data_IF_986860508480
#
_entry.id   IF_986860508480
#
_cell.length_a   1.000
_cell.length_b   1.000
_cell.length_c   1.000
_cell.angle_alpha   90.00
_cell.angle_beta   90.00
_cell.angle_gamma   90.00
#
_symmetry.space_group_name_H-M   'P 1'
#
loop_
_entity.id
_entity.type
_entity.pdbx_description
1 polymer ?
#
# COMPACT_ATOMS: atom_id res chain seq x y z
N UNK A 1 36.78 -25.34 2.50
CA UNK A 1 36.71 -25.30 1.89
C UNK A 1 36.24 -24.98 2.46
N UNK A 2 35.68 -24.75 2.13
CA UNK A 2 35.20 -25.22 2.34
C UNK A 2 34.97 -24.23 2.10
N UNK A 3 35.69 -24.93 2.43
CA UNK A 3 35.09 -25.06 2.15
C UNK A 3 34.50 -23.99 2.23
N UNK A 4 35.57 -24.86 2.86
CA UNK A 4 34.75 -24.73 2.22
C UNK A 4 34.20 -24.17 2.56
N UNK A 5 34.64 -24.24 2.70
CA UNK A 5 34.54 -24.25 2.40
C UNK A 5 33.59 -23.78 2.62
N UNK A 6 33.73 -23.78 2.79
CA UNK A 6 33.02 -23.51 2.55
C UNK A 6 32.40 -23.07 2.76
N UNK A 7 33.09 -23.67 3.00
CA UNK A 7 32.53 -23.67 2.48
C UNK A 7 31.64 -23.19 3.16
N UNK A 8 32.48 -23.59 3.08
CA UNK A 8 31.76 -23.90 2.75
C UNK A 8 30.95 -23.04 3.26
N UNK A 9 31.88 -23.37 3.38
CA UNK A 9 31.74 -23.07 3.15
C UNK A 9 30.89 -22.23 3.29
N UNK A 10 30.57 -22.41 3.99
CA UNK A 10 30.29 -22.22 3.30
C UNK A 10 29.87 -21.48 3.76
N UNK A 11 30.41 -21.61 3.79
CA UNK A 11 30.06 -21.89 3.45
C UNK A 11 29.14 -21.43 3.84
N UNK A 12 30.02 -21.68 3.85
CA UNK A 12 29.31 -21.70 3.27
C UNK A 12 28.77 -20.58 3.92
N UNK A 13 29.19 -21.38 4.46
CA UNK A 13 28.21 -20.67 3.81
C UNK A 13 28.38 -19.69 4.14
N UNK A 14 28.65 -19.53 4.67
CA UNK A 14 27.84 -19.08 3.63
C UNK A 14 27.48 -18.28 3.70
N UNK A 15 27.79 -18.35 4.43
CA UNK A 15 27.67 -17.96 3.29
C UNK A 15 26.50 -16.60 3.65
N UNK A 16 26.73 -17.51 4.14
CA UNK A 16 26.38 -16.36 3.22
C UNK A 16 25.38 -15.65 2.95
N UNK A 17 25.74 -15.98 2.94
CA UNK A 17 24.79 -15.67 2.50
C UNK A 17 24.38 -15.12 2.55
N UNK A 18 24.83 -15.23 2.39
CA UNK A 18 23.51 -14.51 1.55
C UNK A 18 23.33 -13.67 1.34
N UNK A 19 23.49 -13.50 1.09
CA UNK A 19 22.68 -13.36 0.48
C UNK A 19 22.12 -12.86 0.74
N UNK A 20 22.23 -12.79 -0.23
CA UNK A 20 20.89 -12.41 -0.48
C UNK A 20 20.93 -12.05 -0.85
N UNK A 21 20.46 -11.37 -0.91
CA UNK A 21 20.10 -11.03 -1.07
C UNK A 21 19.57 -10.55 -1.43
N UNK A 22 19.43 -10.49 -1.76
CA UNK A 22 19.02 -9.80 -2.33
C UNK A 22 18.12 -9.09 -2.29
N UNK A 23 18.30 -9.03 -3.11
CA UNK A 23 17.79 -8.08 -2.88
C UNK A 23 17.14 -7.75 -3.11
N UNK A 24 17.38 -7.78 -3.26
CA UNK A 24 16.50 -7.26 -3.11
C UNK A 24 16.43 -6.35 -3.09
N UNK A 25 16.20 -6.52 -3.48
CA UNK A 25 15.84 -5.72 -3.36
C UNK A 25 15.52 -4.71 -3.60
N UNK A 26 15.94 -4.57 -3.15
CA UNK A 26 15.36 -3.71 -2.65
C UNK A 26 14.35 -2.53 -2.45
N UNK A 27 13.64 -3.12 -2.40
CA UNK A 27 12.52 -2.13 -2.08
C UNK A 27 13.43 -1.80 -0.69
N UNK A 28 12.65 -0.46 -1.01
CA UNK A 28 12.50 0.16 0.48
C UNK A 28 11.33 -0.44 1.96
N UNK A 29 12.06 -1.37 2.79
CA UNK A 29 11.19 -2.06 3.51
C UNK A 29 9.91 -1.28 4.02
N UNK A 30 10.07 -0.29 4.35
CA UNK A 30 9.06 1.32 4.65
C UNK A 30 7.97 1.49 4.08
N UNK A 31 8.13 0.90 2.53
CA UNK A 31 6.71 1.50 1.75
C UNK A 31 6.36 0.39 1.03
N UNK A 32 4.95 0.04 1.34
CA UNK A 32 3.78 -0.92 0.88
C UNK A 32 3.60 -0.43 -0.53
N UNK A 33 3.59 -1.40 -1.24
CA UNK A 33 2.96 -1.37 -3.05
C UNK A 33 1.55 -2.32 -2.63
N UNK A 34 0.26 -1.82 -3.42
CA UNK A 34 -0.88 -2.54 -3.24
C UNK A 34 -1.20 -1.83 -5.00
N UNK A 35 -1.33 -2.94 -5.65
CA UNK A 35 -2.28 -2.51 -6.64
C UNK A 35 -3.85 -3.21 -6.57
N UNK A 36 -4.87 -2.58 -7.02
CA UNK A 36 -6.26 -3.31 -7.31
C UNK A 36 -7.17 -3.16 -8.84
N UNK A 37 -7.82 -3.30 -8.71
CA UNK A 37 -8.79 -2.97 -9.96
C UNK A 37 -10.00 -3.25 -9.23
N UNK A 38 -11.14 -1.93 -9.42
CA UNK A 38 -12.55 -2.45 -9.33
C UNK A 38 -13.42 -1.87 -10.12
N UNK A 39 -13.97 -3.01 -10.51
CA UNK A 39 -15.08 -3.17 -11.36
C UNK A 39 -16.18 -2.72 -11.23
N UNK A 40 -16.83 -2.36 -9.77
CA UNK A 40 -18.21 -1.68 -9.69
C UNK A 40 -18.27 0.01 -9.08
N UNK A 41 -18.89 0.36 -8.87
CA UNK A 41 -19.23 1.65 -8.42
C UNK A 41 -19.78 1.71 -6.84
N UNK A 42 -19.47 0.30 -6.61
CA UNK A 42 -20.09 -0.01 -5.13
C UNK A 42 -19.52 1.12 -4.24
N UNK A 43 -20.45 1.34 -3.11
CA UNK A 43 -19.72 2.39 -2.33
C UNK A 43 -18.47 1.87 -1.15
N UNK A 44 -18.20 2.12 -0.88
CA UNK A 44 -17.02 1.70 0.25
C UNK A 44 -16.36 0.91 0.17
N UNK A 45 -15.70 0.27 -1.06
CA UNK A 45 -14.91 -0.62 -1.01
C UNK A 45 -13.39 -0.79 -0.84
N UNK A 46 -13.13 -1.90 0.25
CA UNK A 46 -11.90 -2.00 0.85
C UNK A 46 -10.22 -2.08 -0.71
N UNK A 47 -9.63 -1.01 -0.53
CA UNK A 47 -8.64 -0.99 -1.48
C UNK A 47 -7.38 -1.85 -0.55
N UNK A 48 -7.22 -1.13 0.71
CA UNK A 48 -6.15 -1.74 2.03
C UNK A 48 -6.64 -1.82 3.02
N UNK A 49 -6.43 -2.34 3.88
CA UNK A 49 -6.33 -3.13 5.31
C UNK A 49 -5.31 -3.17 6.13
N UNK A 50 -5.32 -2.70 7.28
CA UNK A 50 -4.32 -3.54 8.32
C UNK A 50 -4.43 -3.36 9.58
N UNK A 51 -3.78 -4.28 10.07
CA UNK A 51 -4.04 -4.26 11.64
C UNK A 51 -3.58 -3.17 12.74
N UNK A 52 -4.66 -3.31 13.37
CA UNK A 52 -4.41 -1.73 14.28
C UNK A 52 -3.70 -1.59 15.15
N UNK A 53 -3.02 -2.88 15.86
CA UNK A 53 -2.07 -3.25 16.43
C UNK A 53 -0.96 -3.75 15.55
N UNK A 54 -0.49 -3.37 14.83
CA UNK A 54 0.60 -3.19 13.59
C UNK A 54 1.35 -1.62 13.58
N UNK A 55 0.30 -0.64 12.71
CA UNK A 55 0.33 0.57 12.45
C UNK A 55 -0.55 1.57 13.31
N UNK A 56 0.57 2.28 13.40
CA UNK A 56 -0.74 3.32 14.10
C UNK A 56 -1.18 4.63 13.18
N UNK A 57 -0.27 4.92 11.97
CA UNK A 57 -0.23 6.52 11.07
C UNK A 57 0.34 5.51 9.78
N UNK A 58 -0.61 5.74 8.63
CA UNK A 58 -0.34 5.42 7.42
C UNK A 58 -0.23 6.61 6.72
N UNK A 59 0.44 7.35 5.80
CA UNK A 59 0.76 7.72 4.57
C UNK A 59 0.55 7.07 3.23
N UNK A 60 -0.44 7.38 2.68
CA UNK A 60 -0.84 6.75 0.97
C UNK A 60 -0.83 7.91 -0.17
N UNK A 61 -0.12 7.54 -0.95
CA UNK A 61 0.07 7.93 -2.46
C UNK A 61 -0.74 7.29 -3.16
N UNK A 62 -2.25 7.68 -3.91
CA UNK A 62 -2.86 6.85 -4.36
C UNK A 62 -3.16 7.57 -5.71
N UNK A 63 -2.53 6.72 -6.87
CA UNK A 63 -3.44 6.71 -8.21
C UNK A 63 -4.31 6.00 -8.61
N UNK A 64 -5.35 6.47 -8.99
CA UNK A 64 -6.69 6.40 -9.78
C UNK A 64 -6.40 6.00 -11.73
N UNK A 65 -6.84 5.49 -11.85
CA UNK A 65 -6.55 5.03 -13.42
C UNK A 65 -8.15 4.46 -14.25
N UNK A 66 -8.56 5.06 -15.28
CA UNK A 66 -9.54 5.31 -16.15
C UNK A 66 -9.54 4.97 -17.32
N UNK A 67 -8.57 3.70 -17.82
CA UNK A 67 -7.65 3.00 -18.93
C UNK A 67 -8.55 3.81 -20.30
N UNK A 68 -9.79 3.18 -20.00
CA UNK A 68 -10.52 3.50 -21.49
C UNK A 68 -10.92 4.68 -21.85
N UNK A 69 -10.40 6.03 -20.91
CA UNK A 69 -11.04 7.31 -21.30
C UNK A 69 -9.76 7.96 -20.66
N UNK A 70 -8.60 7.18 -20.78
CA UNK A 70 -6.98 7.82 -20.39
C UNK A 70 -7.26 9.00 -19.09
N UNK A 71 -7.88 8.97 -17.97
CA UNK A 71 -8.57 9.88 -16.81
C UNK A 71 -7.34 9.41 -15.25
N UNK A 72 -6.66 10.22 -15.28
CA UNK A 72 -6.16 9.89 -13.83
C UNK A 72 -6.54 10.81 -12.46
N UNK A 73 -6.26 10.27 -11.34
CA UNK A 73 -6.95 10.93 -9.83
C UNK A 73 -5.38 10.59 -9.19
N UNK A 74 -4.75 11.42 -9.08
CA UNK A 74 -3.86 11.43 -7.39
C UNK A 74 -4.06 12.34 -6.51
N UNK A 75 -3.47 11.47 -5.29
CA UNK A 75 -3.61 12.08 -4.20
C UNK A 75 -3.49 11.45 -3.11
N UNK A 76 -2.81 12.57 -1.78
CA UNK A 76 -2.02 12.16 -0.89
C UNK A 76 -3.44 11.42 0.17
N UNK A 77 -3.01 10.77 1.27
CA UNK A 77 -3.64 10.65 1.92
C UNK A 77 -2.97 10.22 3.52
N UNK A 78 -3.42 10.99 4.54
CA UNK A 78 -2.61 10.51 5.96
C UNK A 78 -3.92 9.93 6.70
N UNK A 79 -3.73 9.32 7.41
CA UNK A 79 -4.71 8.22 8.18
C UNK A 79 -3.86 7.83 9.71
N UNK A 80 -4.68 7.88 10.84
CA UNK A 80 -4.30 7.68 11.97
C UNK A 80 -5.62 7.14 12.98
N UNK A 81 -4.51 6.24 13.71
CA UNK A 81 -6.25 5.99 14.33
C UNK A 81 -5.61 5.73 15.89
N UNK A 82 -6.70 5.22 16.83
CA UNK A 82 -6.58 5.32 18.44
C UNK A 82 -6.55 4.00 18.93
N UNK A 83 -7.25 3.40 17.91
CA UNK A 83 -7.92 1.74 18.22
C UNK A 83 -9.16 2.17 18.30
N UNK A 84 -10.02 3.02 18.40
CA UNK A 84 -10.98 2.56 18.76
C UNK A 84 -11.71 3.75 17.13
N UNK A 85 -11.22 5.32 17.28
CA UNK A 85 -11.39 6.02 16.52
C UNK A 85 -10.42 6.20 15.09
N UNK A 86 -10.82 6.13 13.97
CA UNK A 86 -10.17 6.23 12.33
C UNK A 86 -10.18 7.70 12.31
N UNK A 87 -8.89 9.34 12.22
CA UNK A 87 -9.29 10.14 11.04
C UNK A 87 -8.50 9.80 10.18
N UNK A 88 -9.09 10.74 9.20
CA UNK A 88 -8.09 10.85 7.65
C UNK A 88 -8.39 12.00 7.11
N UNK A 89 -7.01 12.40 6.96
CA UNK A 89 -7.42 13.30 5.50
C UNK A 89 -6.54 13.47 4.18
N UNK A 90 -7.60 13.95 3.25
CA UNK A 90 -6.57 13.97 1.95
C UNK A 90 -6.24 15.55 1.66
N UNK A 91 -5.06 15.09 0.04
CA UNK A 91 -4.82 16.59 0.22
C UNK A 91 -3.84 16.07 -0.81
N UNK A 92 -3.10 16.52 -1.35
CA UNK A 92 -2.57 17.32 -2.74
C UNK A 92 -3.43 16.28 -3.62
N UNK A 93 -4.26 16.84 -4.36
CA UNK A 93 -5.06 15.83 -5.24
C UNK A 93 -4.54 16.51 -6.30
N UNK A 94 -4.58 15.64 -7.73
CA UNK A 94 -4.35 16.17 -8.96
C UNK A 94 -5.68 15.30 -10.13
N UNK A 95 -6.18 15.91 -10.33
CA UNK A 95 -7.24 15.32 -11.25
C UNK A 95 -6.98 15.67 -12.95
N UNK A 96 -6.78 14.73 -13.66
CA UNK A 96 -6.54 14.68 -15.01
C UNK A 96 -7.83 14.16 -15.91
N UNK A 97 -8.59 15.23 -15.83
CA UNK A 97 -10.02 15.45 -16.12
C UNK A 97 -10.94 15.38 -15.67
N UNK A 98 -11.20 14.27 -14.67
CA UNK A 98 -12.30 14.08 -13.46
C UNK A 98 -11.68 13.45 -12.42
N UNK A 99 -12.75 14.03 -11.41
CA UNK A 99 -12.31 12.94 -10.13
C UNK A 99 -12.97 11.59 -10.27
N UNK A 100 -11.81 10.75 -10.04
CA UNK A 100 -12.38 9.41 -10.28
C UNK A 100 -12.52 8.63 -8.62
N UNK A 101 -13.02 9.29 -7.42
CA UNK A 101 -13.63 8.31 -6.15
C UNK A 101 -13.27 9.51 -5.16
N UNK A 102 -13.92 8.84 -4.11
CA UNK A 102 -13.73 9.54 -2.88
C UNK A 102 -13.29 8.82 -1.90
N UNK A 103 -12.35 9.33 -0.98
CA UNK A 103 -11.77 7.81 -0.23
C UNK A 103 -12.70 8.32 1.43
N UNK A 104 -12.31 6.86 2.14
CA UNK A 104 -12.76 6.97 3.53
C UNK A 104 -12.60 5.91 3.83
N UNK A 105 -12.72 5.96 5.84
CA UNK A 105 -11.96 5.05 6.20
C UNK A 105 -12.50 4.36 7.21
N UNK A 106 -12.44 3.18 7.62
CA UNK A 106 -12.86 2.55 8.81
C UNK A 106 -12.49 1.93 10.00
N UNK A 107 -13.05 1.30 11.01
CA UNK A 107 -12.05 0.28 11.82
C UNK A 107 -13.18 -0.64 11.23
N UNK A 108 -12.65 -2.03 11.42
CA UNK A 108 -13.46 -3.09 11.21
C UNK A 108 -12.77 -4.45 12.38
N UNK A 109 -13.45 -4.91 12.82
CA UNK A 109 -12.96 -5.54 14.16
C UNK A 109 -11.46 -5.28 14.71
N UNK A 110 -10.32 -6.21 14.32
CA UNK A 110 -9.02 -5.50 14.34
C UNK A 110 -8.51 -4.76 13.43
N UNK A 111 -8.98 -4.35 12.01
CA UNK A 111 -8.19 -4.06 11.21
C UNK A 111 -8.76 -2.69 10.82
N UNK A 112 -7.96 -1.73 10.41
CA UNK A 112 -8.02 -0.32 9.78
C UNK A 112 -8.24 -0.15 7.77
N UNK A 113 -9.19 -0.13 7.96
CA UNK A 113 -9.73 0.00 5.92
C UNK A 113 -9.81 1.16 5.56
N UNK A 114 -8.87 1.70 4.44
CA UNK A 114 -8.91 2.41 3.45
C UNK A 114 -9.78 2.16 2.56
N UNK A 115 -10.58 3.37 1.92
CA UNK A 115 -12.00 2.67 1.32
C UNK A 115 -12.13 3.38 -0.01
N UNK A 116 -12.38 3.65 -0.76
CA UNK A 116 -13.16 3.94 -2.13
C UNK A 116 -14.09 3.84 -2.91
N UNK A 117 -14.87 5.05 -3.05
CA UNK A 117 -16.22 4.82 -3.74
C UNK A 117 -15.81 5.24 -5.04
N UNK A 118 -15.58 4.58 -5.92
CA UNK A 118 -15.18 5.05 -7.60
C UNK A 118 -16.52 5.49 -7.76
N UNK A 119 -16.23 6.58 -9.09
CA UNK A 119 -16.89 7.20 -9.95
C UNK A 119 -17.69 6.34 -11.27
N UNK A 120 -16.25 5.62 -11.33
CA UNK A 120 -16.27 4.72 -12.81
C UNK A 120 -16.47 3.37 -12.50
N UNK A 121 -16.91 2.55 -13.24
CA UNK A 121 -16.53 1.27 -13.17
C UNK A 121 -15.52 0.92 -13.77
N UNK A 122 -14.62 -0.11 -13.10
CA UNK A 122 -13.07 -0.68 -13.83
C UNK A 122 -12.32 0.81 -13.86
N UNK A 123 -12.20 0.92 -12.70
CA UNK A 123 -11.24 1.90 -11.97
C UNK A 123 -9.80 1.20 -11.61
N UNK A 124 -8.98 1.23 -11.91
CA UNK A 124 -7.72 0.55 -11.12
C UNK A 124 -6.93 1.67 -10.25
N UNK A 125 -6.95 1.23 -9.27
CA UNK A 125 -6.18 1.60 -8.01
C UNK A 125 -4.57 1.13 -8.00
N UNK A 126 -3.66 2.12 -7.59
CA UNK A 126 -1.95 2.10 -7.92
C UNK A 126 -2.31 2.49 -6.78
N UNK A 127 -1.56 1.98 -5.29
CA UNK A 127 -0.81 2.82 -4.22
C UNK A 127 0.33 2.37 -3.33
N UNK A 128 0.70 3.47 -2.91
CA UNK A 128 1.92 3.41 -1.68
C UNK A 128 1.90 3.60 -0.52
N UNK A 129 2.29 2.72 0.38
CA UNK A 129 1.77 2.72 1.90
C UNK A 129 3.27 3.38 2.67
N UNK A 130 3.45 4.60 3.42
CA UNK A 130 4.32 4.66 4.80
C UNK A 130 3.63 4.60 5.89
N UNK A 131 4.13 3.56 6.56
CA UNK A 131 3.47 3.04 7.81
C UNK A 131 4.44 3.54 9.04
N UNK A 132 3.64 3.73 10.10
CA UNK A 132 4.49 4.14 11.58
C UNK A 132 3.88 3.33 12.40
N UNK A 133 4.32 2.58 13.41
CA UNK A 133 4.55 1.31 13.93
C UNK A 133 3.34 2.15 15.14
N UNK A 134 2.60 1.51 15.61
CA UNK A 134 1.57 1.31 16.99
C UNK A 134 2.74 1.04 18.34
#
# INVERSE_FOLDING_TARGET
>A
GTSVVLDSAVSAGNILEVVSLAAAAVENPGVLAVDSDLTSTDSGQVIHSFDRAAFRTVKYIVQLEHDSDNKYHSEEILLSHNNTIVGMTTYAQVLLDSNLGTFDADISGTDVRLKLTPTKTNTSVKLRAIRVGA
#
